data_IF_584098678735
#
_entry.id   IF_584098678735
#
_cell.length_a   1.000
_cell.length_b   1.000
_cell.length_c   1.000
_cell.angle_alpha   90.00
_cell.angle_beta   90.00
_cell.angle_gamma   90.00
#
_symmetry.space_group_name_H-M   'P 1'
#
loop_
_entity.id
_entity.type
_entity.pdbx_description
1 polymer ?
#
# COMPACT_ATOMS: atom_id res chain seq x y z
N UNK A 1 25.87 -0.82 -3.38
CA UNK A 1 25.01 -2.02 -4.12
C UNK A 1 23.27 -1.49 -3.40
N UNK A 2 22.63 -1.20 -4.22
CA UNK A 2 21.34 -0.90 -3.49
C UNK A 2 21.02 -2.18 -2.72
N UNK A 3 20.36 -1.52 -1.55
CA UNK A 3 19.99 -2.64 -0.42
C UNK A 3 18.83 -2.00 -0.10
N UNK A 4 18.18 -3.44 0.44
CA UNK A 4 16.72 -3.41 0.90
C UNK A 4 16.76 -4.05 2.65
N UNK A 5 15.59 -3.95 3.43
CA UNK A 5 15.70 -4.80 4.62
C UNK A 5 15.30 -6.34 3.87
N UNK A 6 15.59 -6.95 5.01
CA UNK A 6 14.94 -8.22 4.76
C UNK A 6 13.39 -8.34 4.36
N UNK A 7 13.27 -7.82 5.24
CA UNK A 7 11.76 -7.68 5.52
C UNK A 7 10.67 -7.10 3.77
N UNK A 8 11.30 -6.44 3.38
CA UNK A 8 10.86 -6.20 2.13
C UNK A 8 11.71 -7.25 1.32
N UNK A 9 12.22 -7.20 1.22
CA UNK A 9 12.95 -8.29 0.49
C UNK A 9 11.71 -9.89 0.39
N UNK A 10 11.60 -10.43 1.83
CA UNK A 10 10.16 -11.19 1.70
C UNK A 10 8.75 -10.50 1.36
N UNK A 11 8.63 -9.48 1.47
CA UNK A 11 7.54 -9.04 0.77
C UNK A 11 7.68 -8.96 -0.86
N UNK A 12 8.71 -8.40 -1.54
CA UNK A 12 8.99 -8.60 -2.71
C UNK A 12 8.95 -10.01 -3.73
N UNK A 13 9.67 -10.81 -2.50
CA UNK A 13 9.75 -12.18 -3.25
C UNK A 13 8.33 -13.55 -2.93
N UNK A 14 7.91 -13.34 -2.08
CA UNK A 14 6.93 -14.16 -1.30
C UNK A 14 7.38 -15.01 -0.28
N UNK A 15 8.83 -15.44 -0.47
CA UNK A 15 9.66 -15.99 0.38
C UNK A 15 9.55 -15.52 2.07
N UNK A 16 9.93 -16.96 2.59
CA UNK A 16 10.45 -16.69 4.62
C UNK A 16 11.78 -16.38 4.47
N UNK A 17 11.07 -15.28 5.80
CA UNK A 17 12.91 -15.02 6.23
C UNK A 17 14.19 -16.16 5.99
N UNK A 18 13.56 -17.42 6.61
CA UNK A 18 14.40 -18.58 7.05
C UNK A 18 14.75 -19.35 5.38
N UNK A 19 13.43 -19.00 4.73
CA UNK A 19 14.34 -19.29 2.98
C UNK A 19 15.07 -17.98 2.08
N UNK A 20 15.34 -17.13 2.44
CA UNK A 20 16.12 -15.69 2.32
C UNK A 20 17.32 -16.40 2.66
N UNK A 21 17.41 -16.90 4.33
CA UNK A 21 18.50 -16.87 5.31
C UNK A 21 19.24 -18.01 3.89
N UNK A 22 18.62 -18.76 3.43
CA UNK A 22 19.10 -20.28 2.55
C UNK A 22 19.93 -19.87 1.18
N UNK A 23 19.35 -18.58 0.71
CA UNK A 23 20.02 -17.84 -0.40
C UNK A 23 21.48 -17.25 -0.10
N UNK A 24 21.11 -17.00 1.34
CA UNK A 24 22.38 -16.02 1.78
C UNK A 24 22.89 -17.32 2.33
N UNK A 25 23.27 -18.08 2.99
CA UNK A 25 23.99 -18.98 3.18
C UNK A 25 24.76 -19.80 1.95
N UNK A 26 24.10 -19.74 1.07
CA UNK A 26 24.93 -20.49 -0.82
C UNK A 26 25.18 -19.18 -1.77
N UNK A 27 25.17 -17.94 -0.77
CA UNK A 27 26.03 -17.34 -1.73
C UNK A 27 24.66 -16.47 -2.88
N UNK A 28 23.59 -16.92 -3.25
CA UNK A 28 22.75 -16.32 -4.13
C UNK A 28 22.47 -14.82 -3.93
N UNK A 29 22.52 -14.59 -2.31
CA UNK A 29 21.85 -12.92 -1.80
C UNK A 29 22.58 -12.78 -1.08
N UNK A 30 23.14 -11.38 -1.26
CA UNK A 30 24.28 -10.51 -0.28
C UNK A 30 23.97 -9.86 0.33
N UNK A 31 24.27 -10.19 1.70
CA UNK A 31 24.24 -8.96 3.34
C UNK A 31 25.29 -8.15 2.73
N UNK A 32 24.04 -6.59 2.63
CA UNK A 32 25.02 -5.34 2.78
C UNK A 32 25.76 -4.69 3.74
N UNK A 33 24.61 -5.09 4.87
CA UNK A 33 24.36 -4.76 6.19
C UNK A 33 23.90 -5.38 7.29
N UNK A 34 24.45 -5.67 8.70
CA UNK A 34 23.66 -6.29 9.58
C UNK A 34 23.70 -5.49 10.95
N UNK A 35 22.80 -4.36 11.30
CA UNK A 35 22.18 -3.75 12.53
C UNK A 35 21.71 -3.97 13.15
N UNK A 36 21.75 -4.65 14.35
CA UNK A 36 20.69 -5.25 15.54
C UNK A 36 19.57 -6.26 14.42
N UNK A 37 18.11 -5.99 14.83
CA UNK A 37 17.40 -6.73 13.99
C UNK A 37 17.50 -6.28 12.45
N UNK A 38 17.57 -5.55 11.79
CA UNK A 38 17.69 -5.06 10.49
C UNK A 38 18.80 -5.53 9.47
N UNK A 39 19.13 -6.77 8.73
CA UNK A 39 19.90 -7.69 7.82
C UNK A 39 19.20 -6.27 6.65
N UNK A 40 19.93 -6.01 5.92
CA UNK A 40 19.81 -5.03 4.27
C UNK A 40 20.77 -6.67 3.84
N UNK A 41 19.47 -6.26 2.69
CA UNK A 41 20.11 -7.65 1.24
C UNK A 41 20.54 -6.69 0.17
N UNK A 42 21.16 -7.26 -0.75
CA UNK A 42 21.26 -6.67 -2.09
C UNK A 42 20.04 -6.23 -3.20
N UNK A 43 19.40 -5.18 -3.32
CA UNK A 43 18.41 -5.67 -4.43
C UNK A 43 18.25 -6.34 -5.77
N UNK A 44 19.73 -6.15 -6.16
CA UNK A 44 19.87 -7.12 -7.31
C UNK A 44 20.13 -8.19 -7.34
N UNK A 45 20.18 -8.79 -6.09
CA UNK A 45 20.09 -10.23 -5.90
C UNK A 45 18.51 -10.39 -5.83
N UNK A 46 17.49 -9.48 -4.96
CA UNK A 46 16.25 -10.35 -4.57
C UNK A 46 15.70 -9.88 -5.91
N UNK A 47 15.80 -9.00 -7.04
CA UNK A 47 15.08 -9.18 -8.14
C UNK A 47 14.82 -10.04 -8.81
N UNK A 48 15.64 -11.56 -8.87
CA UNK A 48 15.45 -12.35 -9.95
C UNK A 48 14.34 -13.50 -8.99
N UNK A 49 14.04 -13.03 -7.99
CA UNK A 49 13.50 -13.84 -6.98
C UNK A 49 12.24 -12.98 -6.37
N UNK A 50 11.62 -12.18 -7.01
CA UNK A 50 10.06 -11.75 -7.10
C UNK A 50 9.49 -11.62 -7.83
N UNK A 51 7.75 -11.33 -7.29
CA UNK A 51 7.21 -12.44 -7.43
C UNK A 51 6.29 -11.18 -8.25
N UNK A 52 6.61 -9.94 -7.81
CA UNK A 52 5.79 -9.16 -9.09
C UNK A 52 6.91 -7.98 -9.95
N UNK A 53 6.51 -8.09 -10.93
CA UNK A 53 7.28 -7.67 -11.99
C UNK A 53 7.27 -6.06 -11.72
N UNK A 54 8.81 -5.92 -11.48
CA UNK A 54 9.58 -4.20 -11.45
C UNK A 54 10.18 -4.06 -13.03
N UNK A 55 10.04 -3.20 -13.05
CA UNK A 55 10.90 -2.11 -14.21
C UNK A 55 12.23 -1.44 -13.67
N UNK A 56 12.64 -1.38 -14.08
CA UNK A 56 13.93 -0.54 -13.81
C UNK A 56 13.70 1.29 -12.85
N UNK A 57 12.33 1.35 -13.50
CA UNK A 57 12.04 3.21 -12.89
C UNK A 57 11.37 2.52 -11.29
N UNK A 58 10.72 1.41 -11.44
CA UNK A 58 10.72 0.63 -9.68
C UNK A 58 11.43 0.57 -8.95
N UNK A 59 12.58 0.13 -9.48
CA UNK A 59 13.82 0.00 -8.13
C UNK A 59 14.14 1.08 -7.01
N UNK A 60 13.93 2.40 -7.70
CA UNK A 60 13.55 3.55 -6.78
C UNK A 60 12.71 3.59 -5.88
N UNK A 61 11.86 2.85 -6.41
CA UNK A 61 10.51 3.04 -5.68
C UNK A 61 10.69 2.36 -4.39
N UNK A 62 10.71 1.19 -4.59
CA UNK A 62 11.24 0.21 -4.14
C UNK A 62 12.14 0.74 -2.66
N UNK A 63 13.30 1.27 -3.17
CA UNK A 63 14.40 2.01 -2.35
C UNK A 63 13.91 2.93 -1.36
N UNK A 64 12.64 3.64 -1.96
CA UNK A 64 12.24 4.73 -1.24
C UNK A 64 11.35 4.78 0.14
N UNK A 65 10.33 3.04 -0.50
CA UNK A 65 9.52 2.79 0.13
C UNK A 65 10.05 2.18 1.51
N UNK A 66 11.30 1.40 1.03
CA UNK A 66 12.17 0.56 2.29
C UNK A 66 12.74 1.75 3.04
N UNK A 67 13.50 2.65 2.70
CA UNK A 67 13.61 3.89 3.59
C UNK A 67 12.63 4.60 4.13
N UNK A 68 10.95 4.51 4.05
CA UNK A 68 10.16 4.78 4.68
C UNK A 68 9.33 5.75 3.99
N UNK A 69 9.60 6.59 2.85
CA UNK A 69 8.97 7.39 2.52
C UNK A 69 7.57 6.98 2.09
N UNK A 70 6.49 7.61 2.36
CA UNK A 70 5.04 7.04 2.75
C UNK A 70 4.19 7.46 1.22
N UNK A 71 4.83 7.99 0.41
CA UNK A 71 4.44 8.22 -1.03
C UNK A 71 4.97 7.04 -1.63
N UNK A 72 6.10 6.56 -1.69
CA UNK A 72 6.77 5.73 -2.62
C UNK A 72 5.87 3.69 -1.87
N UNK A 73 5.55 3.83 -0.18
CA UNK A 73 4.84 3.12 0.17
C UNK A 73 3.84 2.89 -0.41
N UNK A 74 3.12 4.02 -0.50
CA UNK A 74 1.66 3.52 -0.83
C UNK A 74 1.56 2.92 -2.16
N UNK A 75 2.24 3.81 -3.51
CA UNK A 75 2.91 3.34 -4.64
C UNK A 75 2.98 2.09 -5.04
N UNK A 76 4.17 1.59 -4.28
CA UNK A 76 4.26 -0.13 -3.46
C UNK A 76 3.34 -0.77 -3.41
N UNK A 77 2.73 -0.40 -2.61
CA UNK A 77 1.37 -1.31 -2.34
C UNK A 77 0.31 -1.81 -3.82
N UNK A 78 0.49 -0.11 -4.14
CA UNK A 78 -0.43 -0.47 -5.54
C UNK A 78 0.04 -1.28 -6.68
N UNK A 79 1.36 -0.82 -6.88
CA UNK A 79 2.02 -2.16 -7.73
C UNK A 79 2.12 -3.84 -6.75
N UNK A 80 1.84 -3.90 -5.39
CA UNK A 80 0.99 -5.41 -4.98
C UNK A 80 -0.39 -5.71 -5.26
N UNK A 81 -1.16 -4.64 -5.04
CA UNK A 81 -2.71 -4.91 -5.86
C UNK A 81 -2.83 -5.26 -7.36
N UNK A 82 -1.84 -4.59 -8.18
CA UNK A 82 -2.00 -5.13 -9.22
C UNK A 82 -1.32 -6.04 -9.35
N UNK A 83 -0.70 -6.87 -8.80
CA UNK A 83 0.12 -8.39 -8.53
C UNK A 83 -0.29 -8.82 -7.94
N UNK A 84 -1.81 -8.51 -7.82
CA UNK A 84 -2.94 -9.47 -6.99
C UNK A 84 -2.53 -10.04 -5.57
N UNK A 85 -1.33 -9.70 -5.01
CA UNK A 85 -0.97 -9.37 -3.54
C UNK A 85 -1.49 -8.54 -2.68
N UNK A 86 -2.68 -8.81 -1.79
CA UNK A 86 -3.59 -7.62 -1.11
C UNK A 86 -3.21 -7.74 -0.18
N UNK A 87 -2.44 -8.61 0.42
CA UNK A 87 -2.03 -8.99 2.15
C UNK A 87 -0.59 -8.59 2.10
N UNK A 88 0.17 -7.91 1.32
CA UNK A 88 1.55 -7.28 1.21
C UNK A 88 1.25 -5.88 0.92
N UNK A 89 -0.04 -5.26 0.03
CA UNK A 89 0.10 -4.22 -0.53
C UNK A 89 -0.78 -3.55 1.29
N UNK A 90 -1.57 -4.28 1.58
CA UNK A 90 -2.37 -3.98 2.93
C UNK A 90 -0.90 -3.95 3.92
N UNK A 91 -0.06 -4.43 4.07
CA UNK A 91 1.29 -4.44 5.28
C UNK A 91 1.62 -2.77 4.77
N UNK A 92 1.70 -2.34 3.58
CA UNK A 92 2.87 -1.49 2.91
C UNK A 92 1.55 -0.20 3.39
N UNK A 93 0.42 -0.07 2.64
CA UNK A 93 -0.14 1.05 3.31
C UNK A 93 -0.34 1.26 4.96
N UNK A 94 -0.46 0.04 5.37
CA UNK A 94 -0.33 0.17 6.90
C UNK A 94 0.89 1.18 7.45
N UNK A 95 1.72 0.97 6.55
CA UNK A 95 3.09 1.49 6.80
C UNK A 95 2.88 3.07 6.50
N UNK A 96 2.49 3.33 5.56
CA UNK A 96 2.17 4.54 5.25
C UNK A 96 1.09 5.69 5.83
N UNK A 97 0.14 4.84 6.18
CA UNK A 97 -1.18 5.15 7.02
C UNK A 97 -0.32 5.93 8.33
N UNK A 98 0.10 4.69 9.33
CA UNK A 98 0.89 5.15 10.22
C UNK A 98 1.75 6.11 10.53
N UNK A 99 2.37 7.15 9.44
CA UNK A 99 2.82 7.82 8.65
C UNK A 99 1.88 9.26 8.80
N UNK A 100 0.41 9.17 8.61
CA UNK A 100 -0.25 9.56 8.54
C UNK A 100 -0.77 10.16 6.86
N UNK A 101 0.20 9.56 6.51
CA UNK A 101 -0.16 9.57 4.76
C UNK A 101 -1.41 9.78 3.99
N UNK A 102 -2.76 10.42 3.85
CA UNK A 102 -3.88 10.92 3.37
C UNK A 102 -4.33 9.68 2.49
N UNK A 103 -3.79 9.26 1.66
CA UNK A 103 -3.71 8.21 0.47
C UNK A 103 -3.89 7.32 0.49
N UNK A 104 -2.60 6.82 1.49
CA UNK A 104 -2.16 5.41 1.83
C UNK A 104 -3.67 5.28 3.27
N UNK A 105 -4.11 6.17 4.25
CA UNK A 105 -5.60 6.12 4.94
C UNK A 105 -6.48 5.71 4.45
N UNK A 106 -7.01 6.65 3.17
CA UNK A 106 -7.94 5.98 2.04
C UNK A 106 -7.78 5.29 1.75
N UNK A 107 -7.12 4.36 1.04
CA UNK A 107 -6.54 3.06 0.71
C UNK A 107 -6.99 2.16 1.44
N UNK A 108 -6.02 2.33 2.83
CA UNK A 108 -6.57 1.61 3.94
C UNK A 108 -8.10 1.11 4.41
N UNK A 109 -8.53 1.98 4.80
CA UNK A 109 -9.84 2.16 4.87
C UNK A 109 -10.97 2.00 4.21
N UNK A 110 -10.59 1.62 2.60
CA UNK A 110 -10.96 0.77 1.25
C UNK A 110 -11.06 -0.80 1.74
N UNK A 111 -9.45 -0.91 2.13
CA UNK A 111 -9.59 -2.18 2.14
C UNK A 111 -10.00 -2.59 3.52
N UNK A 112 -10.12 -2.51 4.25
CA UNK A 112 -10.84 -2.69 5.72
C UNK A 112 -12.38 -3.12 5.09
N UNK A 113 -13.15 -2.11 4.92
CA UNK A 113 -14.73 -1.87 4.26
C UNK A 113 -14.59 -3.01 3.30
N UNK A 114 -14.22 -3.77 2.33
CA UNK A 114 -14.28 -4.59 1.62
C UNK A 114 -13.78 -6.05 1.65
N UNK A 115 -12.60 -5.84 2.66
CA UNK A 115 -12.36 -7.27 3.12
C UNK A 115 -11.12 -7.84 2.49
N UNK A 116 -10.61 -6.70 1.66
CA UNK A 116 -9.13 -6.67 0.30
C UNK A 116 -7.99 -7.00 1.13
N UNK A 117 -7.27 -7.83 1.38
CA UNK A 117 -5.95 -8.46 1.50
C UNK A 117 -6.07 -8.51 3.24
N UNK A 118 -6.99 -7.88 4.24
CA UNK A 118 -7.45 -7.79 5.95
C UNK A 118 -8.70 -8.44 6.10
N UNK A 119 -8.70 -8.55 6.92
CA UNK A 119 -10.40 -9.42 7.22
C UNK A 119 -11.00 -8.11 7.16
N UNK A 120 -12.64 -8.05 6.87
CA UNK A 120 -13.41 -6.77 6.98
C UNK A 120 -13.65 -6.44 8.19
N UNK A 121 -13.74 -5.57 8.72
CA UNK A 121 -13.96 -4.53 9.49
C UNK A 121 -14.63 -2.84 9.00
N UNK A 122 -15.89 -3.28 9.67
CA UNK A 122 -16.57 -2.01 8.76
C UNK A 122 -15.80 -0.33 9.76
N UNK A 123 -15.76 -0.28 10.97
CA UNK A 123 -15.84 0.65 12.23
C UNK A 123 -14.26 1.00 11.74
N UNK A 124 -13.03 0.04 11.84
CA UNK A 124 -11.60 0.57 11.49
C UNK A 124 -11.67 0.92 9.83
N UNK A 125 -12.66 0.61 8.76
CA UNK A 125 -12.30 0.78 7.87
C UNK A 125 -13.30 2.87 7.93
N UNK A 126 -14.22 2.89 7.98
CA UNK A 126 -15.00 4.22 8.27
C UNK A 126 -13.49 5.13 9.25
N UNK A 127 -13.28 4.61 10.43
CA UNK A 127 -12.26 5.07 11.04
C UNK A 127 -10.95 6.00 10.54
N UNK A 128 -10.85 5.02 9.68
CA UNK A 128 -9.48 5.54 8.35
C UNK A 128 -10.01 6.10 7.34
N UNK A 129 -10.82 6.22 6.69
CA UNK A 129 -11.49 7.29 6.09
C UNK A 129 -12.08 8.57 6.73
N UNK A 130 -12.34 8.45 7.83
CA UNK A 130 -12.43 10.03 9.37
C UNK A 130 -10.75 10.34 8.71
N UNK A 131 -10.21 10.05 9.19
CA UNK A 131 -8.41 10.37 9.16
C UNK A 131 -8.32 10.79 7.71
N UNK A 132 -8.40 9.86 6.61
CA UNK A 132 -7.99 10.95 5.65
C UNK A 132 -8.65 12.21 5.05
N UNK A 133 -9.87 12.11 5.60
CA UNK A 133 -10.78 12.88 5.41
C UNK A 133 -10.15 14.88 6.01
N UNK A 134 -9.93 14.08 6.89
CA UNK A 134 -9.45 15.45 8.34
C UNK A 134 -8.36 15.80 7.73
N UNK A 135 -7.83 15.17 7.13
CA UNK A 135 -6.37 15.59 6.24
C UNK A 135 -6.51 15.73 4.64
N UNK A 136 -7.58 16.35 4.45
CA UNK A 136 -7.94 16.87 3.28
C UNK A 136 -8.24 16.03 1.98
N UNK A 137 -8.14 14.71 2.11
CA UNK A 137 -8.16 13.95 0.78
C UNK A 137 -9.73 13.71 0.07
N UNK A 138 -9.83 14.45 -0.61
CA UNK A 138 -11.52 14.94 -1.39
C UNK A 138 -11.92 13.51 -1.43
N UNK A 139 -11.78 12.22 -1.63
CA UNK A 139 -12.60 10.82 -1.91
C UNK A 139 -12.57 10.60 -0.70
N UNK A 140 -11.98 10.70 0.64
CA UNK A 140 -12.24 10.20 1.90
C UNK A 140 -12.91 10.92 2.14
N UNK A 141 -13.29 12.66 1.97
CA UNK A 141 -14.18 13.39 2.45
C UNK A 141 -15.65 13.44 2.18
N UNK A 142 -15.75 13.38 0.61
CA UNK A 142 -16.88 12.50 -0.08
C UNK A 142 -17.61 11.07 0.67
N UNK A 143 -16.64 10.21 0.71
CA UNK A 143 -16.67 9.15 1.71
C UNK A 143 -17.34 8.72 3.07
N UNK A 144 -16.87 9.81 3.07
CA UNK A 144 -17.29 9.69 4.83
C UNK A 144 -18.43 9.89 5.44
N UNK A 145 -19.00 11.47 4.00
CA UNK A 145 -20.27 11.68 4.06
C UNK A 145 -21.65 10.84 3.39
N UNK A 146 -21.18 10.10 2.69
CA UNK A 146 -22.04 8.82 2.24
C UNK A 146 -22.13 7.90 3.69
N UNK A 147 -21.10 7.45 3.95
CA UNK A 147 -21.03 7.08 5.23
C UNK A 147 -22.07 6.96 6.21
N UNK A 148 -22.28 8.47 6.28
CA UNK A 148 -23.12 9.17 7.41
C UNK A 148 -24.18 9.30 7.22
N UNK A 149 -24.61 9.20 5.76
CA UNK A 149 -25.95 9.66 5.36
C UNK A 149 -27.01 8.12 5.00
N UNK A 150 -26.43 7.26 5.23
CA UNK A 150 -26.76 5.36 4.46
C UNK A 150 -26.52 4.68 5.73
N UNK A 151 -27.65 3.81 6.19
CA UNK A 151 -26.86 2.34 6.79
C UNK A 151 -26.56 1.44 6.30
N UNK A 152 -25.18 1.81 4.94
CA UNK A 152 -24.58 1.28 4.16
C UNK A 152 -23.66 0.30 4.29
N UNK A 153 -22.83 0.19 6.19
CA UNK A 153 -22.29 -0.91 5.97
C UNK A 153 -21.98 -2.47 6.21
N UNK A 154 -23.69 -2.74 5.59
CA UNK A 154 -23.75 -4.15 6.19
C UNK A 154 -24.19 -4.80 4.74
N UNK A 155 -23.34 -4.11 2.77
CA UNK A 155 -23.70 -4.90 2.08
C UNK A 155 -22.17 -4.18 1.53
N UNK A 156 -21.43 -5.31 1.12
CA UNK A 156 -19.93 -5.37 0.67
C UNK A 156 -19.96 -4.80 -0.80
N UNK A 157 -20.80 -4.99 -1.60
CA UNK A 157 -21.54 -4.47 -2.85
C UNK A 157 -21.99 -2.37 -2.71
N UNK A 158 -22.81 -2.25 -2.04
CA UNK A 158 -22.95 -1.06 -1.96
C UNK A 158 -21.77 -0.39 -1.68
N UNK A 159 -20.71 -0.80 -0.82
CA UNK A 159 -19.58 0.50 -0.46
C UNK A 159 -18.75 0.18 -2.10
N UNK A 160 -18.60 -1.08 -2.51
CA UNK A 160 -17.54 -0.55 -3.70
C UNK A 160 -18.41 -0.03 -4.91
N UNK A 161 -19.89 0.03 -4.89
CA UNK A 161 -20.12 0.73 -5.80
C UNK A 161 -20.45 2.20 -5.67
N UNK A 162 -20.20 2.58 -4.04
CA UNK A 162 -20.29 3.95 -4.00
C UNK A 162 -18.54 4.51 -3.84
N UNK A 163 -17.42 3.78 -3.85
CA UNK A 163 -16.20 4.02 -4.17
C UNK A 163 -16.00 4.31 -5.72
N UNK A 164 -16.41 3.77 -6.78
CA UNK A 164 -16.28 3.59 -7.77
C UNK A 164 -17.27 5.00 -8.51
N UNK A 165 -18.29 5.30 -7.79
CA UNK A 165 -18.94 6.16 -8.49
C UNK A 165 -18.79 7.65 -7.62
N UNK A 166 -17.98 7.89 -6.28
CA UNK A 166 -17.40 9.23 -5.65
C UNK A 166 -16.38 9.23 -6.06
N UNK A 167 -15.13 8.38 -6.80
CA UNK A 167 -13.91 8.81 -6.51
C UNK A 167 -14.36 9.39 -8.34
N UNK A 168 -15.16 8.25 -9.41
CA UNK A 168 -15.60 9.27 -10.50
C UNK A 168 -15.96 10.61 -10.50
N UNK A 169 -16.78 11.06 -9.62
CA UNK A 169 -17.24 12.50 -9.22
C UNK A 169 -16.36 13.50 -9.04
N UNK A 170 -15.37 12.83 -7.59
CA UNK A 170 -14.04 13.60 -7.88
C UNK A 170 -13.08 14.06 -8.55
N UNK A 171 -13.11 12.74 -9.39
CA UNK A 171 -12.12 12.93 -10.20
C UNK A 171 -12.57 14.47 -12.06
N UNK A 172 -14.09 13.95 -11.90
CA UNK A 172 -14.72 14.83 -12.68
C UNK A 172 -14.35 16.25 -12.15
N UNK A 173 -14.33 16.64 -10.96
CA UNK A 173 -14.88 18.04 -10.32
C UNK A 173 -13.09 18.30 -10.66
N UNK A 174 -12.14 18.24 -10.66
CA UNK A 174 -10.97 18.20 -10.42
C UNK A 174 -10.57 18.68 -11.47
N UNK A 175 -11.08 17.79 -12.63
CA UNK A 175 -10.52 18.40 -13.88
C UNK A 175 -11.12 19.46 -14.45
N UNK A 176 -12.85 20.03 -14.19
CA UNK A 176 -12.99 21.03 -14.22
C UNK A 176 -12.71 22.24 -13.35
N UNK A 177 -12.24 22.05 -12.33
CA UNK A 177 -11.78 23.15 -11.55
C UNK A 177 -10.39 23.51 -12.45
N UNK A 178 -9.54 22.51 -12.95
CA UNK A 178 -8.21 23.13 -14.01
C UNK A 178 -8.64 24.05 -15.39
N UNK A 179 -9.54 23.12 -15.83
CA UNK A 179 -10.12 24.00 -17.18
C UNK A 179 -10.25 25.29 -16.65
N UNK A 180 -10.94 25.77 -15.67
CA UNK A 180 -11.40 26.64 -15.08
C UNK A 180 -10.82 28.40 -14.70
N UNK A 181 -9.38 27.44 -14.41
CA UNK A 181 -8.12 28.41 -13.49
C UNK A 181 -7.27 28.78 -14.71
#
# INVERSE_FOLDING_TARGET
MPSISLNTATALTGLSKRTLWRHIHRGSLAVISEQGEETQVSLTDVLPLACVPLTAAEHALVLAADGGDPLAQTDLALLFFDAERPTEAVSWLIRAANQRYPDAMCYLGRCYLSGCGIARDNDNGALWLSHAAIKGHPLAQALTQWLQTQDALADEYAVRAAFDRIESAVLLQALYDTATT
#
